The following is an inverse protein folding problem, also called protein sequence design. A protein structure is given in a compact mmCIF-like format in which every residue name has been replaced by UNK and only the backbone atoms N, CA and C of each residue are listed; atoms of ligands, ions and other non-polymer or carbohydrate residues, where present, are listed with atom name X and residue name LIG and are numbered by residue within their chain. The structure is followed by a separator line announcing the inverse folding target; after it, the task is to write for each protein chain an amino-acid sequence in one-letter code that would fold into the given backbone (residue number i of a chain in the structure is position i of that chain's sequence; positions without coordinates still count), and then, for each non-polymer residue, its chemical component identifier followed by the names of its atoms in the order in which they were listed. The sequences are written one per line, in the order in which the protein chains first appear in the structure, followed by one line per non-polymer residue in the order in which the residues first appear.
data_IF_734171762059
#
_entry.id   IF_734171762059
#
_cell.length_a   1.000
_cell.length_b   1.000
_cell.length_c   1.000
_cell.angle_alpha   90.00
_cell.angle_beta   90.00
_cell.angle_gamma   90.00
#
_symmetry.space_group_name_H-M   'P 1'
#
loop_
_entity.id
_entity.type
_entity.pdbx_description
1 polymer ?
#
# COMPACT_ATOMS: atom_id res chain seq x y z
N UNK A 1 -3.32 5.46 23.52
CA UNK A 1 -3.53 6.79 22.77
C UNK A 1 -3.54 6.75 21.18
N UNK A 2 -2.12 7.12 20.94
CA UNK A 2 -1.77 7.11 19.56
C UNK A 2 -2.17 5.69 18.74
N UNK A 3 -1.82 4.61 19.41
CA UNK A 3 -2.54 3.10 18.92
C UNK A 3 -3.80 3.38 18.37
N UNK A 4 -4.99 4.16 18.67
CA UNK A 4 -5.88 3.72 18.63
C UNK A 4 -6.05 4.47 17.12
N UNK A 5 -5.50 5.91 16.86
CA UNK A 5 -5.48 6.07 15.77
C UNK A 5 -4.90 5.99 14.69
N UNK A 6 -3.58 5.16 15.27
CA UNK A 6 -2.73 4.54 13.83
C UNK A 6 -3.31 2.83 13.85
N UNK A 7 -4.63 2.86 14.21
CA UNK A 7 -4.63 0.80 14.07
C UNK A 7 -5.67 1.30 12.53
N UNK A 8 -5.54 1.10 11.40
CA UNK A 8 -6.30 0.82 10.81
C UNK A 8 -6.81 -0.50 10.24
N UNK A 9 -8.05 -0.64 9.74
CA UNK A 9 -8.96 -1.62 9.35
C UNK A 9 -8.96 -2.17 8.17
N UNK A 10 -8.05 -1.08 7.15
CA UNK A 10 -8.32 -1.36 6.02
C UNK A 10 -6.68 -0.72 5.30
N UNK A 11 -6.00 -1.63 4.42
CA UNK A 11 -4.74 -1.43 4.21
C UNK A 11 -4.66 -1.53 2.90
N UNK A 12 -4.47 -0.43 1.74
CA UNK A 12 -3.78 -0.68 0.46
C UNK A 12 -2.33 -0.17 0.61
N UNK A 13 -1.91 -1.78 -0.48
CA UNK A 13 -0.10 -1.29 -0.75
C UNK A 13 0.34 -1.70 -1.59
N UNK A 14 0.30 0.33 -2.84
CA UNK A 14 0.54 0.50 -3.96
C UNK A 14 2.12 -0.04 -3.88
N UNK A 15 2.33 -0.59 -5.36
CA UNK A 15 3.70 -1.03 -5.23
C UNK A 15 4.37 -2.44 -4.76
N UNK A 16 3.38 -3.51 -4.54
CA UNK A 16 3.17 -4.26 -3.21
C UNK A 16 4.19 -5.74 -4.70
N UNK A 17 5.24 -6.19 -3.82
CA UNK A 17 6.29 -6.94 -5.12
C UNK A 17 6.62 -8.19 -4.10
N UNK A 18 6.96 -9.10 -4.65
CA UNK A 18 7.74 -10.52 -4.38
C UNK A 18 9.15 -10.22 -4.45
N UNK A 19 9.56 -9.18 -5.03
CA UNK A 19 10.77 -9.03 -5.62
C UNK A 19 11.84 -8.92 -4.07
N UNK A 20 12.58 -9.97 -3.65
CA UNK A 20 12.95 -9.86 -2.14
C UNK A 20 14.30 -8.43 -2.11
N UNK A 21 14.01 -8.05 -0.53
CA UNK A 21 14.58 -6.33 -0.47
C UNK A 21 14.38 -5.19 -0.80
N UNK A 22 13.32 -5.29 -1.73
CA UNK A 22 12.59 -4.30 -2.06
C UNK A 22 11.35 -3.73 -0.67
N UNK A 23 11.17 -2.77 -0.66
CA UNK A 23 10.16 -2.17 0.04
C UNK A 23 8.76 -2.43 0.18
N UNK A 24 8.68 -2.26 -0.96
CA UNK A 24 6.93 -3.40 -1.55
C UNK A 24 6.71 -4.86 -1.50
N UNK A 25 8.31 -5.92 -1.35
CA UNK A 25 8.09 -6.97 -0.43
C UNK A 25 8.36 -6.93 0.59
N UNK A 26 9.04 -6.22 1.53
CA UNK A 26 8.51 -6.28 3.13
C UNK A 26 7.29 -5.79 3.67
N UNK A 27 7.03 -4.96 3.07
CA UNK A 27 5.24 -4.23 3.18
C UNK A 27 4.61 -5.82 3.10
N UNK A 28 4.47 -5.82 1.94
CA UNK A 28 3.71 -7.21 1.98
C UNK A 28 3.61 -8.17 2.58
N UNK A 29 4.88 -8.53 2.92
CA UNK A 29 5.13 -9.58 3.76
C UNK A 29 4.88 -9.41 5.52
N UNK A 30 4.36 -8.14 5.87
CA UNK A 30 4.51 -7.51 6.87
C UNK A 30 2.46 -7.77 7.38
N UNK A 31 1.99 -6.97 5.85
CA UNK A 31 0.49 -7.19 6.10
C UNK A 31 0.04 -8.62 5.98
N UNK A 32 0.21 -9.50 5.28
CA UNK A 32 0.39 -11.03 5.26
C UNK A 32 0.11 -11.56 6.85
N UNK A 33 1.50 -11.03 7.63
CA UNK A 33 1.45 -11.44 8.73
C UNK A 33 0.27 -10.83 9.54
N UNK A 34 -0.42 -9.68 9.53
CA UNK A 34 -1.32 -8.92 10.22
C UNK A 34 -2.81 -9.52 9.46
N UNK A 35 -3.11 -10.44 8.67
CA UNK A 35 -3.82 -10.61 8.20
C UNK A 35 -5.20 -11.14 8.66
N UNK A 36 -5.32 -11.81 9.90
CA UNK A 36 -5.90 -11.70 11.23
C UNK A 36 -6.80 -10.50 11.96
N UNK A 37 -6.14 -9.36 11.66
CA UNK A 37 -6.57 -8.27 12.32
C UNK A 37 -6.86 -6.95 11.28
N UNK A 38 -6.66 -7.02 10.65
CA UNK A 38 -6.58 -6.26 9.35
C UNK A 38 -7.24 -6.47 7.91
N UNK A 39 -7.92 -5.81 7.19
CA UNK A 39 -7.65 -6.18 5.50
C UNK A 39 -7.39 -5.36 4.92
N UNK A 40 -6.37 -6.53 3.99
CA UNK A 40 -5.72 -5.38 3.18
C UNK A 40 -5.57 -6.42 1.68
N UNK A 41 -4.89 -5.01 1.17
CA UNK A 41 -4.76 -5.19 -0.77
C UNK A 41 -3.53 -4.84 -1.33
N UNK A 42 -3.76 -5.65 -2.16
CA UNK A 42 -2.19 -5.37 -3.00
C UNK A 42 -2.78 -4.46 -4.52
N UNK A 43 -1.58 -3.12 -4.97
CA UNK A 43 -2.20 -3.04 -5.99
C UNK A 43 -1.18 -3.05 -7.01
N UNK A 44 -1.05 -3.73 -7.77
CA UNK A 44 0.37 -4.05 -8.89
C UNK A 44 -0.50 -4.41 -10.26
N UNK A 45 0.36 -3.30 -10.99
CA UNK A 45 -0.10 -3.16 -12.42
C UNK A 45 0.38 -4.62 -13.44
N UNK A 46 1.29 -5.13 -13.07
CA UNK A 46 1.84 -6.15 -13.76
C UNK A 46 1.33 -7.77 -13.45
N UNK A 47 1.13 -7.72 -12.10
CA UNK A 47 1.28 -9.16 -11.53
C UNK A 47 -0.13 -9.51 -11.12
N UNK A 48 -0.91 -10.37 -11.37
CA UNK A 48 -1.61 -10.66 -11.05
C UNK A 48 -2.29 -11.31 -9.52
N UNK A 49 -0.73 -11.90 -9.19
CA UNK A 49 -1.20 -12.15 -7.84
C UNK A 49 0.43 -11.82 -6.98
N UNK A 50 0.64 -11.94 -5.74
CA UNK A 50 1.70 -11.66 -5.02
C UNK A 50 1.38 -12.75 -4.02
N UNK A 51 2.62 -13.69 -3.81
CA UNK A 51 2.36 -14.48 -2.68
C UNK A 51 1.17 -15.21 -2.54
N UNK A 52 0.79 -15.40 -3.86
CA UNK A 52 -0.68 -16.02 -3.96
C UNK A 52 -2.05 -15.77 -3.49
N UNK A 53 -1.48 -14.07 -3.17
CA UNK A 53 -2.77 -13.13 -2.84
C UNK A 53 -2.68 -12.04 -4.29
N UNK A 54 -4.33 -11.80 -4.28
CA UNK A 54 -4.49 -11.24 -5.61
C UNK A 54 -4.28 -10.08 -5.77
N UNK A 55 -3.87 -9.32 -6.78
CA UNK A 55 -3.63 -7.84 -6.76
C UNK A 55 -4.69 -7.53 -7.54
N UNK A 56 -5.23 -6.03 -7.43
CA UNK A 56 -6.09 -4.96 -8.09
C UNK A 56 -4.77 -4.11 -9.38
N UNK A 57 -5.21 -3.72 -9.93
CA UNK A 57 -4.38 -3.18 -10.84
C UNK A 57 -4.29 -1.47 -10.61
N UNK A 58 -5.47 -1.07 -9.81
CA UNK A 58 -5.99 0.52 -9.22
C UNK A 58 -6.40 0.26 -8.17
N UNK A 59 -6.09 1.33 -7.52
CA UNK A 59 -6.83 1.61 -6.53
C UNK A 59 -8.64 1.96 -6.53
N UNK A 60 -8.63 2.63 -7.88
CA UNK A 60 -10.33 2.42 -7.79
C UNK A 60 -11.08 1.33 -8.19
N UNK A 61 -10.46 0.64 -8.21
CA UNK A 61 -11.31 -1.21 -8.22
C UNK A 61 -11.33 -2.15 -6.94
N UNK A 62 -10.42 -1.42 -5.95
CA UNK A 62 -10.61 -1.99 -4.65
C UNK A 62 -12.16 -1.73 -4.14
N UNK A 63 -12.60 -2.84 -3.24
CA UNK A 63 -13.91 -2.87 -2.86
C UNK A 63 -14.40 -2.20 -1.98
N UNK A 64 -13.23 -1.43 -1.39
CA UNK A 64 -13.82 -0.22 -0.39
C UNK A 64 -12.32 0.93 -0.67
N UNK A 65 -12.76 1.62 0.29
CA UNK A 65 -11.62 3.30 0.30
C UNK A 65 -11.49 2.30 2.01
N UNK A 66 -9.58 2.13 1.29
CA UNK A 66 -8.73 1.93 2.43
C UNK A 66 -8.44 3.29 3.80
N UNK A 67 -8.69 2.67 4.71
CA UNK A 67 -8.29 3.80 5.82
C UNK A 67 -6.67 4.38 5.77
N UNK A 68 -6.32 3.48 5.31
CA UNK A 68 -4.60 3.60 5.00
C UNK A 68 -3.81 3.03 3.78
N UNK A 69 -3.10 4.14 3.06
CA UNK A 69 -2.46 3.64 1.99
C UNK A 69 -1.20 3.68 1.68
N UNK A 70 0.01 2.49 1.60
CA UNK A 70 1.14 2.27 1.62
C UNK A 70 1.72 2.85 0.31
N UNK A 71 2.68 3.46 -0.05
CA UNK A 71 3.11 4.02 -0.85
C UNK A 71 4.63 3.54 -1.22
N UNK A 72 4.90 1.80 -2.23
CA UNK A 72 6.15 1.64 -2.57
C UNK A 72 6.95 1.63 -3.72
N UNK A 73 6.30 2.84 -4.32
CA UNK A 73 7.07 3.36 -5.60
C UNK A 73 8.30 3.92 -5.95
N UNK A 74 8.55 4.34 -7.22
CA UNK A 74 9.49 5.40 -7.31
C UNK A 74 9.17 6.73 -6.39
N UNK A 75 9.70 7.78 -5.67
CA UNK A 75 9.59 9.06 -5.77
C UNK A 75 8.62 9.85 -6.61
N UNK A 76 9.06 9.97 -8.10
CA UNK A 76 8.58 10.12 -9.06
C UNK A 76 7.07 10.17 -8.99
N UNK A 77 6.64 8.98 -8.59
CA UNK A 77 5.02 8.50 -8.96
C UNK A 77 4.42 9.26 -7.81
N UNK A 78 4.53 9.66 -6.26
CA UNK A 78 3.91 9.75 -5.03
C UNK A 78 3.38 10.69 -5.02
N UNK A 79 3.37 11.47 -5.49
CA UNK A 79 2.21 12.85 -5.53
C UNK A 79 0.92 12.57 -6.47
N UNK A 80 1.50 11.82 -7.31
CA UNK A 80 0.21 12.00 -8.34
C UNK A 80 -0.80 10.79 -7.28
N UNK A 81 -0.18 9.83 -6.95
CA UNK A 81 -0.99 8.80 -6.44
C UNK A 81 -1.66 9.26 -4.97
N UNK A 82 -1.02 10.11 -4.39
CA UNK A 82 -1.65 10.80 -3.14
C UNK A 82 -2.56 11.59 -3.62
N UNK A 83 -2.36 12.42 -4.59
CA UNK A 83 -3.33 13.11 -4.93
C UNK A 83 -4.83 12.07 -5.79
N UNK A 84 -4.68 11.19 -6.52
CA UNK A 84 -5.52 10.06 -6.63
C UNK A 84 -6.29 9.66 -5.65
N UNK A 85 -5.42 9.23 -4.52
CA UNK A 85 -5.77 8.59 -3.57
C UNK A 85 -7.09 9.34 -2.53
N UNK A 86 -6.38 10.57 -2.81
CA UNK A 86 -7.26 11.63 -1.44
C UNK A 86 -8.58 12.01 -2.06
N UNK A 87 -8.45 11.80 -3.17
CA UNK A 87 -9.47 12.49 -3.97
C UNK A 87 -10.80 11.26 -3.79
N UNK A 88 -9.99 9.73 -3.87
CA UNK A 88 -11.18 9.01 -3.15
C UNK A 88 -11.60 8.93 -2.26
N UNK A 89 -11.47 9.53 -1.13
CA UNK A 89 -11.49 9.80 0.12
C UNK A 89 -10.41 9.07 1.19
N UNK A 90 -8.72 8.66 0.72
CA UNK A 90 -8.09 8.40 1.57
C UNK A 90 -7.59 9.68 2.49
N UNK A 91 -7.37 9.35 3.59
CA UNK A 91 -6.52 10.31 4.50
C UNK A 91 -5.34 9.86 5.30
N UNK A 92 -5.03 9.11 5.52
CA UNK A 92 -3.87 8.31 6.16
C UNK A 92 -2.85 8.01 5.11
N UNK A 93 -1.72 8.18 4.57
CA UNK A 93 -0.44 7.60 3.49
C UNK A 93 1.05 6.92 4.87
N UNK A 94 1.98 6.08 4.15
CA UNK A 94 2.79 5.94 4.36
C UNK A 94 4.12 5.88 3.33
N UNK A 95 4.47 6.60 3.21
CA UNK A 95 5.57 6.43 2.00
C UNK A 95 7.19 5.63 2.06
N UNK A 96 6.90 4.75 1.41
CA UNK A 96 8.40 3.92 1.62
C UNK A 96 9.07 4.39 0.20
N UNK A 97 9.40 5.45 -0.23
CA UNK A 97 10.10 6.03 -1.32
C UNK A 97 11.71 6.02 -0.95
N UNK A 98 12.74 4.89 -1.72
CA UNK A 98 14.55 5.10 -1.27
C UNK A 98 14.55 6.86 -2.06
N UNK A 99 13.64 7.59 -2.91
CA UNK A 99 14.39 8.67 -3.09
C UNK A 99 14.29 9.95 -2.64
N UNK A 100 13.53 9.24 -1.30
CA UNK A 100 13.36 10.36 -0.20
C UNK A 100 14.21 10.84 0.65
N UNK A 101 15.33 9.88 1.15
CA UNK A 101 15.66 9.39 2.12
C UNK A 101 17.16 9.83 1.56
N UNK A 102 17.43 10.42 0.27
CA UNK A 102 18.90 10.88 -0.07
C UNK A 102 19.02 11.91 -0.31
N UNK A 103 18.80 12.47 0.16
CA UNK A 103 19.15 14.31 0.02
C UNK A 103 20.07 14.71 0.95
#
# INVERSE_FOLDING_TARGET
MLDKLFKPQSVALIGASDRPGSFGCDAAKSLIKSQEKLRFYFINQRKSEIFGIRTYPLLAELPEVPELVLIATPASTVNGLIRDAAQRGVHDFIVYSSGFAED
#
